data_IF_687910267946
#
_entry.id   IF_687910267946
#
_cell.length_a   1.000
_cell.length_b   1.000
_cell.length_c   1.000
_cell.angle_alpha   90.00
_cell.angle_beta   90.00
_cell.angle_gamma   90.00
#
_symmetry.space_group_name_H-M   'P 1'
#
loop_
_entity.id
_entity.type
_entity.pdbx_description
1 polymer ?
#
# COMPACT_ATOMS: atom_id res chain seq x y z
N UNK A 1 -32.47 17.63 -17.83
CA UNK A 1 -31.05 16.87 -16.56
C UNK A 1 -31.70 17.80 -15.32
N UNK A 2 -32.32 18.60 -15.59
CA UNK A 2 -33.18 18.78 -13.85
C UNK A 2 -34.79 17.91 -13.99
N UNK A 3 -35.61 18.12 -14.66
CA UNK A 3 -36.61 16.70 -14.33
C UNK A 3 -36.25 15.12 -14.67
N UNK A 4 -34.49 14.78 -14.61
CA UNK A 4 -34.38 12.99 -14.25
C UNK A 4 -33.93 13.39 -12.56
N UNK A 5 -33.56 14.24 -11.71
CA UNK A 5 -33.12 14.45 -10.69
C UNK A 5 -34.28 13.18 -9.61
N UNK A 6 -33.17 12.79 -8.78
CA UNK A 6 -33.79 11.71 -7.64
C UNK A 6 -35.06 12.55 -6.79
N UNK A 7 -36.26 11.92 -6.96
CA UNK A 7 -37.50 12.21 -6.18
C UNK A 7 -36.78 12.96 -4.70
N UNK A 8 -35.98 12.45 -4.53
CA UNK A 8 -35.27 13.19 -2.87
C UNK A 8 -34.24 14.30 -3.23
N UNK A 9 -33.81 14.77 -4.11
CA UNK A 9 -33.91 15.85 -4.60
C UNK A 9 -34.78 16.66 -4.99
N UNK A 10 -35.48 16.41 -5.61
CA UNK A 10 -36.71 17.20 -6.54
C UNK A 10 -37.23 18.28 -5.18
N UNK A 11 -37.70 17.29 -4.20
CA UNK A 11 -38.03 17.69 -2.71
C UNK A 11 -37.45 18.54 -2.20
N UNK A 12 -36.25 18.68 -1.57
CA UNK A 12 -35.38 20.10 -1.29
C UNK A 12 -35.47 20.74 -2.11
N UNK A 13 -34.94 20.71 -3.27
CA UNK A 13 -34.89 22.01 -4.01
C UNK A 13 -36.26 23.09 -4.51
N UNK A 14 -37.32 22.03 -4.53
CA UNK A 14 -38.93 22.53 -4.05
C UNK A 14 -38.72 23.76 -3.09
N UNK A 15 -38.39 23.09 -2.14
CA UNK A 15 -38.75 23.56 -0.77
C UNK A 15 -37.94 25.11 -0.46
N UNK A 16 -36.55 24.85 -1.54
CA UNK A 16 -35.48 26.28 -1.40
C UNK A 16 -36.12 27.01 -2.00
N UNK A 17 -36.48 26.92 -3.60
CA UNK A 17 -37.05 27.55 -4.15
C UNK A 17 -38.28 27.93 -4.23
N UNK A 18 -39.37 27.85 -2.94
CA UNK A 18 -40.33 28.32 -2.39
C UNK A 18 -40.27 29.75 -2.12
N UNK A 19 -41.49 30.28 -1.88
CA UNK A 19 -41.74 31.72 -1.59
C UNK A 19 -40.55 31.67 -0.06
N UNK A 20 -39.54 32.83 0.26
CA UNK A 20 -39.77 34.06 -0.37
C UNK A 20 -38.89 34.33 -1.84
N UNK A 21 -38.80 32.93 -2.04
CA UNK A 21 -37.64 33.42 -3.60
C UNK A 21 -38.81 33.42 -4.89
N UNK A 22 -38.07 34.31 -5.40
CA UNK A 22 -39.59 34.86 -6.99
C UNK A 22 -39.36 33.63 -8.16
N UNK A 23 -37.74 32.91 -8.24
CA UNK A 23 -37.22 31.59 -8.51
C UNK A 23 -38.35 30.40 -8.65
N UNK A 24 -39.42 30.21 -9.01
CA UNK A 24 -40.03 28.91 -8.73
C UNK A 24 -39.73 28.00 -9.21
N UNK A 25 -39.40 26.78 -8.99
CA UNK A 25 -39.11 25.35 -9.35
C UNK A 25 -39.57 25.22 -10.16
N UNK A 26 -41.23 25.03 -10.59
CA UNK A 26 -41.94 24.68 -11.50
C UNK A 26 -41.66 25.17 -12.51
N UNK A 27 -41.26 26.79 -12.12
CA UNK A 27 -41.04 27.57 -13.77
C UNK A 27 -39.68 27.19 -14.36
N UNK A 28 -39.09 26.58 -13.89
CA UNK A 28 -37.45 26.05 -13.87
C UNK A 28 -37.54 24.76 -14.57
N UNK A 29 -38.80 23.93 -14.10
CA UNK A 29 -39.44 22.31 -14.74
C UNK A 29 -39.64 22.96 -16.02
N UNK A 30 -40.54 23.76 -16.05
CA UNK A 30 -41.12 23.79 -16.91
C UNK A 30 -40.81 25.14 -18.70
N UNK A 31 -39.35 25.13 -17.92
CA UNK A 31 -38.72 26.26 -18.77
C UNK A 31 -39.01 27.75 -18.95
N UNK A 32 -40.14 28.43 -18.57
CA UNK A 32 -40.74 29.72 -18.17
C UNK A 32 -39.96 30.69 -17.35
N UNK A 33 -38.96 30.55 -16.69
CA UNK A 33 -38.03 31.08 -16.04
C UNK A 33 -36.60 31.83 -17.16
N UNK A 34 -36.33 32.91 -16.45
CA UNK A 34 -35.69 33.79 -17.66
C UNK A 34 -34.06 33.01 -17.75
N UNK A 35 -33.77 32.61 -18.67
CA UNK A 35 -32.79 31.57 -19.45
C UNK A 35 -31.42 31.64 -19.08
N UNK A 36 -30.82 32.68 -18.28
CA UNK A 36 -29.53 33.22 -17.55
C UNK A 36 -29.97 32.41 -15.93
N UNK A 37 -30.38 32.70 -15.15
CA UNK A 37 -30.70 32.35 -13.96
C UNK A 37 -30.97 30.77 -14.23
N UNK A 38 -31.96 30.04 -15.15
CA UNK A 38 -32.14 28.94 -15.42
C UNK A 38 -31.33 28.12 -15.43
N UNK A 39 -30.32 28.88 -16.97
CA UNK A 39 -28.50 27.77 -16.64
C UNK A 39 -27.81 27.99 -15.43
N UNK A 40 -27.81 29.17 -14.77
CA UNK A 40 -26.93 29.17 -13.82
C UNK A 40 -27.32 28.27 -12.71
N UNK A 41 -28.78 27.84 -12.32
CA UNK A 41 -29.47 26.70 -11.32
C UNK A 41 -28.47 25.37 -11.85
N UNK A 42 -28.92 24.97 -13.43
CA UNK A 42 -28.81 24.27 -14.25
C UNK A 42 -27.25 23.52 -14.19
N UNK A 43 -26.19 24.47 -14.28
CA UNK A 43 -24.40 24.42 -14.13
C UNK A 43 -24.22 24.04 -12.73
N UNK A 44 -24.84 24.63 -11.40
CA UNK A 44 -24.66 24.04 -10.13
C UNK A 44 -25.49 22.57 -9.82
N UNK A 45 -26.41 22.39 -10.67
CA UNK A 45 -27.07 20.83 -10.24
C UNK A 45 -25.95 19.69 -11.17
N UNK A 46 -25.53 20.56 -12.10
CA UNK A 46 -24.68 19.34 -12.81
C UNK A 46 -23.20 18.87 -12.01
N UNK A 47 -23.22 19.74 -10.81
CA UNK A 47 -22.06 19.26 -9.40
C UNK A 47 -22.58 18.63 -8.41
N UNK A 48 -24.25 18.20 -8.37
CA UNK A 48 -24.34 17.62 -7.52
C UNK A 48 -24.41 15.85 -7.46
N UNK A 49 -23.54 16.02 -6.27
CA UNK A 49 -23.09 14.19 -6.24
C UNK A 49 -21.63 13.96 -6.12
N UNK A 50 -20.94 15.32 -6.15
CA UNK A 50 -19.62 15.33 -6.42
C UNK A 50 -19.15 15.90 -4.63
N UNK A 51 -18.60 15.13 -4.18
CA UNK A 51 -18.14 15.53 -3.00
C UNK A 51 -17.41 16.44 -2.60
N UNK A 52 -16.84 16.59 -3.43
CA UNK A 52 -15.32 17.70 -3.43
C UNK A 52 -15.74 19.28 -4.18
N UNK A 53 -17.19 19.36 -4.33
CA UNK A 53 -17.53 20.27 -5.06
C UNK A 53 -18.80 21.15 -4.18
N UNK A 54 -18.74 22.17 -3.86
CA UNK A 54 -19.89 23.48 -3.31
C UNK A 54 -20.88 23.07 -4.11
N UNK A 55 -22.07 23.68 -4.02
CA UNK A 55 -23.18 23.85 -4.29
C UNK A 55 -23.92 25.22 -3.64
N UNK A 56 -23.82 26.10 -4.69
CA UNK A 56 -24.17 27.67 -5.04
C UNK A 56 -25.67 27.39 -6.15
N UNK A 57 -26.43 27.97 -5.21
CA UNK A 57 -28.12 28.25 -5.75
C UNK A 57 -28.63 30.22 -5.43
N UNK A 58 -29.16 30.36 -6.83
CA UNK A 58 -29.42 32.24 -6.57
C UNK A 58 -30.54 32.22 -5.84
N UNK A 59 -31.16 33.26 -5.37
CA UNK A 59 -31.73 33.54 -4.61
C UNK A 59 -32.25 34.92 -5.34
N UNK A 60 -34.06 34.92 -5.65
CA UNK A 60 -34.42 36.13 -6.52
C UNK A 60 -35.43 36.70 -5.66
N UNK A 61 -35.53 37.51 -5.87
CA UNK A 61 -36.59 39.00 -5.44
C UNK A 61 -36.60 40.25 -6.46
N UNK A 62 -38.03 40.84 -6.49
CA UNK A 62 -37.90 42.14 -7.06
C UNK A 62 -37.80 41.31 -8.47
N UNK A 63 -38.17 40.80 -9.28
CA UNK A 63 -37.49 40.09 -10.64
C UNK A 63 -36.34 40.05 -10.99
N UNK A 64 -35.28 39.89 -9.88
CA UNK A 64 -34.05 39.89 -10.12
C UNK A 64 -33.13 38.27 -9.23
N UNK A 65 -31.34 38.34 -9.34
CA UNK A 65 -31.05 38.16 -8.36
C UNK A 65 -30.74 39.22 -7.16
N UNK A 66 -30.51 38.64 -5.91
CA UNK A 66 -30.53 39.33 -4.68
C UNK A 66 -29.42 39.02 -3.75
N UNK A 67 -28.89 37.64 -4.14
CA UNK A 67 -28.41 37.16 -3.72
C UNK A 67 -28.06 35.64 -3.70
N UNK A 68 -26.50 34.76 -3.27
CA UNK A 68 -26.73 33.24 -3.35
C UNK A 68 -26.74 32.92 -1.84
N UNK A 69 -26.99 31.74 -2.36
CA UNK A 69 -26.71 30.50 -0.82
C UNK A 69 -25.84 29.17 -1.35
N UNK A 70 -24.49 29.29 -0.74
CA UNK A 70 -23.70 28.09 -0.73
C UNK A 70 -23.26 27.04 0.51
N UNK A 71 -23.33 25.83 0.22
CA UNK A 71 -23.07 24.87 1.09
C UNK A 71 -22.34 23.97 0.31
N UNK A 72 -21.37 23.19 0.72
CA UNK A 72 -20.69 21.70 1.24
C UNK A 72 -21.92 20.81 1.04
N UNK A 73 -21.70 19.45 0.34
CA UNK A 73 -22.55 18.75 -0.03
C UNK A 73 -21.81 17.45 0.67
N UNK A 74 -22.11 17.62 2.20
CA UNK A 74 -21.62 16.83 3.15
C UNK A 74 -21.32 17.90 4.50
N UNK A 75 -21.52 17.23 6.33
CA UNK A 75 -21.58 17.80 7.13
C UNK A 75 -19.94 18.65 7.52
N UNK A 76 -19.02 18.28 6.54
CA UNK A 76 -17.67 18.76 7.15
C UNK A 76 -17.52 19.85 5.78
N UNK A 77 -16.36 20.52 5.71
CA UNK A 77 -15.47 21.41 4.98
C UNK A 77 -16.28 22.69 4.65
N UNK A 78 -17.17 23.26 5.51
CA UNK A 78 -17.40 24.35 5.66
C UNK A 78 -16.92 25.74 5.63
N UNK A 79 -16.03 25.67 6.34
CA UNK A 79 -15.14 26.57 7.47
C UNK A 79 -14.36 26.62 5.36
N UNK A 80 -13.80 25.89 5.10
CA UNK A 80 -13.28 25.81 3.60
C UNK A 80 -13.85 26.59 3.06
N UNK A 81 -14.57 26.15 2.98
CA UNK A 81 -15.86 26.68 1.48
C UNK A 81 -15.92 28.39 1.92
N UNK A 82 -16.46 28.80 2.77
CA UNK A 82 -16.23 30.30 3.34
C UNK A 82 -14.95 30.84 2.62
N UNK A 83 -14.07 30.13 3.63
CA UNK A 83 -12.52 30.91 2.96
C UNK A 83 -12.19 30.62 0.99
N UNK A 84 -12.24 29.88 0.72
CA UNK A 84 -12.35 29.48 -0.88
C UNK A 84 -13.21 30.80 -1.47
N UNK A 85 -14.52 30.79 -0.99
CA UNK A 85 -15.28 31.40 -1.80
C UNK A 85 -15.33 32.68 -1.42
N UNK A 86 -14.54 33.24 -0.56
CA UNK A 86 -14.13 34.79 -0.11
C UNK A 86 -13.06 34.95 -1.12
N UNK A 87 -12.13 34.39 -1.03
CA UNK A 87 -11.04 34.35 -2.22
C UNK A 87 -11.08 34.62 -3.20
N UNK A 88 -11.71 33.68 -4.08
CA UNK A 88 -12.19 33.83 -5.41
C UNK A 88 -13.37 34.98 -5.41
N UNK A 89 -14.26 35.50 -5.16
CA UNK A 89 -14.93 36.97 -5.42
C UNK A 89 -13.89 38.00 -4.70
N UNK A 90 -13.37 37.75 -3.69
CA UNK A 90 -12.47 38.93 -3.38
C UNK A 90 -13.40 39.94 -2.85
N UNK A 91 -12.46 41.11 -1.88
CA UNK A 91 -13.91 41.94 -1.01
C UNK A 91 -14.45 42.92 -2.01
N UNK A 92 -14.01 43.23 -3.08
CA UNK A 92 -14.19 44.57 -3.78
C UNK A 92 -15.67 44.10 -4.07
N UNK A 93 -16.37 42.96 -4.46
CA UNK A 93 -17.93 43.09 -4.83
C UNK A 93 -18.70 42.53 -3.61
N UNK A 94 -18.25 42.37 -2.72
CA UNK A 94 -19.19 41.64 -1.42
C UNK A 94 -19.58 42.63 -1.13
N UNK A 95 -20.80 42.82 -0.68
CA UNK A 95 -21.53 43.57 0.36
C UNK A 95 -21.83 42.70 1.26
N UNK A 96 -22.28 41.44 1.37
CA UNK A 96 -22.52 40.54 2.38
C UNK A 96 -21.92 39.70 1.87
N UNK A 97 -20.94 38.84 3.29
CA UNK A 97 -20.82 37.37 2.97
C UNK A 97 -20.38 36.81 4.70
N UNK A 98 -22.21 36.28 5.20
CA UNK A 98 -22.29 36.05 6.48
C UNK A 98 -22.49 34.12 6.23
N UNK A 99 -21.59 33.95 7.39
CA UNK A 99 -22.35 32.08 7.76
C UNK A 99 -24.00 32.03 8.50
N UNK A 100 -24.54 31.91 7.78
CA UNK A 100 -26.21 32.04 8.32
C UNK A 100 -25.82 30.98 9.52
N UNK A 101 -27.02 31.36 10.83
CA UNK A 101 -26.62 30.94 11.91
C UNK A 101 -27.58 29.72 11.87
N UNK A 102 -27.47 28.49 12.68
CA UNK A 102 -28.41 27.11 12.39
C UNK A 102 -29.51 27.28 13.33
N UNK A 103 -30.02 28.58 14.15
CA UNK A 103 -31.20 28.93 14.87
C UNK A 103 -31.88 29.61 13.72
N UNK A 104 -31.65 29.77 12.97
CA UNK A 104 -32.18 31.18 11.66
C UNK A 104 -33.45 30.61 11.20
N UNK A 105 -34.65 31.10 11.04
CA UNK A 105 -35.58 31.07 10.33
C UNK A 105 -35.37 30.91 8.58
N UNK A 106 -34.28 31.05 7.85
CA UNK A 106 -34.02 31.12 7.04
C UNK A 106 -34.55 29.96 5.92
N UNK A 107 -35.38 29.93 5.56
CA UNK A 107 -36.08 28.91 4.91
C UNK A 107 -35.29 28.12 3.89
N UNK A 108 -34.35 28.72 2.81
CA UNK A 108 -33.23 29.05 2.01
C UNK A 108 -32.32 28.12 2.71
N UNK A 109 -31.88 28.41 3.90
CA UNK A 109 -30.55 27.82 4.85
C UNK A 109 -31.10 26.91 5.45
N UNK A 110 -32.01 26.39 5.81
CA UNK A 110 -32.96 25.08 6.45
C UNK A 110 -32.81 24.11 5.27
N UNK A 111 -33.39 24.64 4.03
CA UNK A 111 -33.78 23.21 3.05
C UNK A 111 -32.21 22.83 2.80
N UNK A 112 -31.11 23.94 2.44
CA UNK A 112 -29.64 23.11 2.34
C UNK A 112 -29.02 22.15 3.63
N UNK A 113 -29.32 22.75 4.84
CA UNK A 113 -28.80 22.05 5.96
C UNK A 113 -29.63 21.11 6.48
N UNK A 114 -30.83 20.36 5.72
CA UNK A 114 -31.40 19.49 6.11
C UNK A 114 -31.24 18.55 4.94
N UNK A 115 -30.90 19.21 3.60
CA UNK A 115 -30.25 17.93 2.99
C UNK A 115 -28.83 17.69 3.14
N UNK A 116 -27.61 18.49 3.54
CA UNK A 116 -26.44 18.34 3.80
C UNK A 116 -25.76 18.70 4.57
N UNK A 117 -26.21 18.77 5.61
CA UNK A 117 -25.80 18.98 7.40
C UNK A 117 -24.99 19.61 6.88
N UNK A 118 -24.13 20.58 5.98
CA UNK A 118 -23.18 21.94 6.29
C UNK A 118 -23.27 22.78 6.92
N UNK A 119 -22.81 23.32 6.74
CA UNK A 119 -22.47 24.99 7.11
C UNK A 119 -23.36 25.96 5.08
N UNK A 120 -24.08 26.42 5.74
CA UNK A 120 -24.35 27.75 4.91
C UNK A 120 -23.97 29.07 4.93
N UNK A 121 -23.69 29.40 3.76
CA UNK A 121 -23.60 31.07 3.50
C UNK A 121 -24.16 31.31 2.71
N UNK A 122 -24.60 32.89 2.98
CA UNK A 122 -25.07 33.93 2.36
C UNK A 122 -23.79 35.07 1.61
N UNK A 123 -24.47 35.32 0.19
CA UNK A 123 -23.57 35.90 -0.25
C UNK A 123 -24.64 37.08 -1.38
N UNK A 124 -24.35 38.63 -1.26
CA UNK A 124 -24.54 39.25 -1.50
C UNK A 124 -23.62 40.48 -2.41
N UNK A 125 -24.44 40.83 -3.47
CA UNK A 125 -23.22 42.45 -3.97
C UNK A 125 -23.69 43.97 -3.28
N UNK A 126 -23.29 44.53 -3.54
CA UNK A 126 -23.14 46.05 -3.08
C UNK A 126 -24.67 46.72 -4.12
N UNK A 127 -24.60 46.72 -5.54
CA UNK A 127 -25.23 47.25 -6.44
C UNK A 127 -25.44 45.99 -7.45
N UNK A 128 -26.47 46.34 -8.23
CA UNK A 128 -26.41 45.17 -10.07
C UNK A 128 -25.21 44.96 -10.32
N UNK A 129 -24.61 46.20 -10.96
CA UNK A 129 -22.92 45.85 -11.69
C UNK A 129 -21.88 44.78 -10.56
N UNK A 130 -22.07 45.07 -9.41
CA UNK A 130 -21.83 43.79 -8.19
C UNK A 130 -22.12 42.37 -8.12
N UNK A 131 -23.69 42.36 -8.69
CA UNK A 131 -24.24 41.44 -8.84
C UNK A 131 -23.92 40.42 -9.99
N UNK A 132 -24.05 41.35 -11.04
CA UNK A 132 -23.88 40.58 -12.30
C UNK A 132 -22.10 40.37 -12.40
N UNK A 133 -21.35 40.72 -12.16
CA UNK A 133 -19.86 40.78 -11.64
C UNK A 133 -19.77 39.40 -10.95
N UNK A 134 -20.16 39.09 -9.79
CA UNK A 134 -20.59 37.56 -9.08
C UNK A 134 -21.05 36.86 -9.42
N UNK A 135 -21.82 36.88 -10.18
CA UNK A 135 -23.00 35.82 -11.26
C UNK A 135 -22.06 35.28 -12.00
N UNK A 136 -20.73 35.84 -12.86
CA UNK A 136 -19.83 35.79 -13.99
C UNK A 136 -18.90 34.14 -13.14
N UNK A 137 -18.45 35.20 -12.02
CA UNK A 137 -17.38 35.00 -11.21
C UNK A 137 -18.02 33.20 -10.64
N UNK A 138 -18.96 33.61 -10.75
CA UNK A 138 -19.86 31.49 -9.60
C UNK A 138 -19.74 31.12 -11.33
N UNK A 139 -20.21 30.82 -12.31
CA UNK A 139 -20.49 30.43 -13.19
C UNK A 139 -18.74 29.76 -13.77
N UNK A 140 -17.64 30.73 -13.85
CA UNK A 140 -16.60 30.81 -13.44
C UNK A 140 -15.98 29.53 -12.73
N UNK A 141 -16.29 29.81 -11.59
CA UNK A 141 -16.07 28.77 -10.85
C UNK A 141 -16.79 27.84 -10.62
N UNK A 142 -18.04 27.52 -10.94
CA UNK A 142 -18.27 26.34 -11.51
C UNK A 142 -17.85 25.60 -12.51
N UNK A 143 -17.37 26.19 -13.79
CA UNK A 143 -16.82 25.82 -14.69
C UNK A 143 -15.64 25.14 -14.59
N UNK A 144 -14.32 25.49 -13.62
CA UNK A 144 -13.22 25.13 -13.01
C UNK A 144 -13.12 23.99 -12.40
N UNK A 145 -14.62 23.95 -11.42
CA UNK A 145 -14.87 23.09 -10.75
C UNK A 145 -15.33 21.35 -11.61
N UNK A 146 -16.18 21.79 -12.56
CA UNK A 146 -16.28 20.84 -13.40
C UNK A 146 -15.35 19.92 -14.17
N UNK A 147 -14.13 20.42 -14.52
CA UNK A 147 -12.87 20.45 -14.94
C UNK A 147 -11.90 20.07 -14.26
N UNK A 148 -12.19 19.93 -13.07
CA UNK A 148 -11.64 19.45 -11.54
C UNK A 148 -10.97 17.84 -11.58
N UNK A 149 -9.62 17.49 -12.08
CA UNK A 149 -9.77 16.04 -12.22
C UNK A 149 -9.86 15.25 -10.72
N UNK A 150 -10.52 14.43 -10.93
CA UNK A 150 -11.00 13.32 -9.89
C UNK A 150 -9.75 12.88 -9.04
N UNK A 151 -9.11 14.06 -7.99
CA UNK A 151 -8.25 13.41 -7.39
C UNK A 151 -8.28 12.76 -6.29
N UNK A 152 -8.38 11.20 -6.16
CA UNK A 152 -8.03 10.05 -5.55
C UNK A 152 -6.75 10.46 -4.62
N UNK A 153 -7.15 11.22 -3.27
CA UNK A 153 -6.00 11.07 -2.80
C UNK A 153 -6.04 10.17 -1.69
N UNK A 154 -5.22 8.83 -2.82
CA UNK A 154 -4.71 7.69 -2.15
C UNK A 154 -3.96 7.92 -0.67
N UNK A 155 -4.92 7.86 0.69
CA UNK A 155 -4.37 8.25 1.64
C UNK A 155 -2.88 7.19 1.66
N UNK A 156 -1.60 7.97 1.58
CA UNK A 156 -0.62 7.07 1.53
C UNK A 156 -0.37 6.13 2.44
N UNK A 157 -0.15 4.92 2.30
CA UNK A 157 -0.29 4.24 3.64
C UNK A 157 1.14 4.17 4.09
N UNK A 158 1.50 3.98 5.51
CA UNK A 158 2.91 3.61 6.07
C UNK A 158 3.46 1.93 5.44
N UNK A 159 4.62 2.14 5.19
CA UNK A 159 5.08 0.85 4.69
C UNK A 159 5.26 -0.47 4.95
N UNK A 160 5.47 -0.29 6.56
CA UNK A 160 4.84 -1.36 7.36
C UNK A 160 3.17 -1.63 7.30
N UNK A 161 2.66 -1.35 7.04
CA UNK A 161 1.55 -1.38 7.23
C UNK A 161 0.87 -2.51 6.16
N UNK A 162 1.44 -1.71 4.89
CA UNK A 162 1.43 -2.56 3.47
C UNK A 162 2.35 -4.17 3.55
N UNK A 163 3.42 -4.05 4.45
CA UNK A 163 4.09 -5.25 4.85
C UNK A 163 3.38 -6.40 5.76
N UNK A 164 2.34 -5.72 6.58
CA UNK A 164 1.89 -6.37 7.76
C UNK A 164 0.84 -6.89 7.24
N UNK A 165 -0.18 -6.38 5.96
CA UNK A 165 -1.16 -7.01 4.94
C UNK A 165 -0.45 -8.23 4.02
N UNK A 166 0.79 -7.75 3.58
CA UNK A 166 1.24 -8.93 2.77
C UNK A 166 1.27 -9.92 3.87
N UNK A 167 2.14 -9.78 4.67
CA UNK A 167 2.49 -11.08 5.53
C UNK A 167 1.01 -11.91 5.79
N UNK A 168 0.34 -11.20 6.09
CA UNK A 168 -1.13 -11.83 5.94
C UNK A 168 -1.78 -12.27 5.18
N UNK A 169 -1.83 -11.48 3.79
CA UNK A 169 -2.26 -12.58 2.23
C UNK A 169 -1.11 -13.82 2.13
N UNK A 170 -0.06 -13.71 2.66
CA UNK A 170 1.27 -15.02 2.18
C UNK A 170 0.58 -16.13 3.52
N UNK A 171 -0.01 -15.84 3.99
CA UNK A 171 -0.47 -16.69 6.03
C UNK A 171 -1.96 -17.51 5.15
N UNK A 172 -2.81 -16.33 4.60
CA UNK A 172 -4.27 -16.79 3.99
C UNK A 172 -3.96 -17.60 2.76
N UNK A 173 -2.85 -17.54 2.11
CA UNK A 173 -2.97 -18.00 0.73
C UNK A 173 -3.35 -17.24 -0.06
N UNK A 174 -3.68 -15.95 0.06
CA UNK A 174 -4.00 -15.28 -1.07
C UNK A 174 -3.25 -14.32 -1.93
N UNK A 175 -2.97 -15.08 -3.20
CA UNK A 175 -2.08 -14.57 -4.54
C UNK A 175 -2.31 -13.34 -4.74
N UNK A 176 -3.95 -13.04 -4.92
CA UNK A 176 -4.27 -12.02 -5.65
C UNK A 176 -3.91 -10.68 -4.42
N UNK A 177 -4.13 -10.56 -3.20
CA UNK A 177 -3.80 -9.54 -2.45
C UNK A 177 -2.67 -9.92 -2.12
N UNK A 178 -1.91 -10.37 -1.90
CA UNK A 178 -0.13 -10.51 -1.95
C UNK A 178 0.23 -9.76 -2.87
N UNK A 179 0.05 -9.93 -4.17
CA UNK A 179 0.34 -9.40 -5.60
C UNK A 179 0.12 -7.77 -5.67
N UNK A 180 -1.22 -7.74 -5.07
CA UNK A 180 -1.55 -6.48 -5.29
C UNK A 180 -0.65 -5.46 -4.08
N UNK A 181 -0.33 -5.55 -3.03
CA UNK A 181 0.17 -5.10 -2.24
C UNK A 181 1.96 -4.92 -2.93
N UNK A 182 2.30 -6.06 -3.66
CA UNK A 182 3.46 -5.56 -4.18
C UNK A 182 3.51 -4.65 -5.23
N UNK A 183 2.40 -4.28 -5.58
CA UNK A 183 2.34 -3.45 -6.97
C UNK A 183 1.90 -2.58 -6.10
N UNK A 184 1.00 -2.28 -4.75
CA UNK A 184 1.25 -0.93 -4.59
C UNK A 184 2.48 -0.12 -3.76
N UNK A 185 3.37 -1.23 -3.64
CA UNK A 185 5.26 -0.98 -3.46
C UNK A 185 6.03 -0.19 -4.71
N UNK A 186 5.96 -1.37 -5.85
CA UNK A 186 6.30 -0.84 -7.11
C UNK A 186 5.50 0.59 -7.64
N UNK A 187 4.24 1.04 -7.16
CA UNK A 187 3.57 2.75 -7.53
C UNK A 187 4.22 3.93 -6.22
N UNK A 188 4.73 3.12 -5.39
CA UNK A 188 4.62 4.47 -4.30
C UNK A 188 5.97 4.54 -4.84
N UNK A 189 7.12 3.74 -5.27
CA UNK A 189 8.34 4.22 -5.56
C UNK A 189 9.27 3.95 -4.26
N UNK A 190 8.93 3.44 -3.08
CA UNK A 190 9.10 3.52 -1.93
C UNK A 190 10.42 2.65 -1.54
N UNK A 191 10.62 1.72 -2.45
CA UNK A 191 11.30 0.55 -2.46
C UNK A 191 12.49 0.37 -3.72
N UNK A 192 13.35 -0.06 -3.66
CA UNK A 192 14.43 -0.55 -4.61
C UNK A 192 14.60 -1.58 -4.99
N UNK A 193 15.34 -1.78 -6.17
CA UNK A 193 14.89 -3.07 -7.24
C UNK A 193 15.54 -4.28 -6.18
N UNK A 194 16.28 -4.26 -5.49
CA UNK A 194 16.96 -5.28 -4.74
C UNK A 194 15.68 -5.85 -3.69
N UNK A 195 15.08 -5.00 -2.81
CA UNK A 195 14.01 -4.93 -2.05
C UNK A 195 12.62 -5.45 -2.91
N UNK A 196 12.28 -5.17 -3.99
CA UNK A 196 11.41 -5.94 -4.64
C UNK A 196 11.50 -7.11 -4.75
N UNK A 197 13.21 -7.58 -5.76
CA UNK A 197 13.23 -9.13 -5.82
C UNK A 197 13.00 -9.97 -4.86
N UNK A 198 13.84 -9.35 -3.46
CA UNK A 198 13.13 -9.99 -1.82
C UNK A 198 11.61 -10.66 -1.80
N UNK A 199 10.63 -9.04 -2.10
CA UNK A 199 9.30 -9.16 -1.98
C UNK A 199 8.78 -11.01 -2.64
N UNK A 200 9.46 -10.47 -4.13
CA UNK A 200 9.10 -11.54 -4.88
C UNK A 200 9.30 -13.14 -4.95
N UNK A 201 10.36 -12.91 -3.85
CA UNK A 201 11.40 -14.29 -3.82
C UNK A 201 10.44 -14.59 -2.46
N UNK A 202 10.07 -13.81 -1.38
CA UNK A 202 8.97 -13.62 -0.46
C UNK A 202 7.52 -14.81 -1.06
N UNK A 203 7.17 -13.80 -2.13
CA UNK A 203 5.77 -14.52 -2.47
C UNK A 203 6.26 -15.93 -2.81
N UNK A 204 6.81 -15.90 -3.83
CA UNK A 204 6.95 -17.20 -4.12
C UNK A 204 7.09 -18.58 -3.01
N UNK A 205 7.92 -17.98 -1.90
CA UNK A 205 8.17 -19.32 -0.75
C UNK A 205 6.76 -19.04 0.02
N UNK A 206 6.20 -18.27 0.15
CA UNK A 206 4.78 -17.95 0.90
C UNK A 206 3.35 -18.83 -0.11
N UNK A 207 3.68 -19.13 -1.15
CA UNK A 207 3.41 -19.83 -2.10
C UNK A 207 3.00 -21.08 -2.41
N UNK A 208 4.49 -21.36 -2.01
CA UNK A 208 4.47 -22.78 -1.99
C UNK A 208 5.17 -23.76 -3.64
N UNK A 209 6.04 -22.56 -4.21
CA UNK A 209 6.38 -22.29 -5.57
C UNK A 209 7.69 -22.93 -5.30
N UNK A 210 8.31 -23.25 -4.94
CA UNK A 210 9.82 -23.82 -3.99
C UNK A 210 10.14 -24.13 -5.32
N UNK A 211 10.42 -24.85 -6.27
CA UNK A 211 10.68 -25.56 -7.82
C UNK A 211 11.26 -24.60 -8.78
N UNK A 212 10.08 -23.44 -8.24
CA UNK A 212 10.02 -22.16 -9.73
C UNK A 212 11.04 -20.97 -9.04
N UNK A 213 11.61 -20.65 -7.87
CA UNK A 213 12.72 -20.17 -6.85
C UNK A 213 13.73 -21.17 -6.99
N UNK A 214 13.92 -22.06 -6.62
CA UNK A 214 14.98 -23.55 -7.17
C UNK A 214 15.93 -23.60 -8.49
N UNK A 215 14.87 -23.37 -9.90
CA UNK A 215 15.05 -23.35 -10.96
C UNK A 215 15.76 -22.06 -11.86
N UNK A 216 15.58 -21.02 -10.74
CA UNK A 216 16.17 -19.45 -11.31
C UNK A 216 17.87 -19.49 -10.77
N UNK A 217 18.84 -20.24 -11.14
CA UNK A 217 19.79 -19.94 -11.03
C UNK A 217 20.99 -18.80 -10.82
N UNK A 218 20.37 -17.79 -11.92
CA UNK A 218 20.35 -16.49 -12.38
C UNK A 218 19.76 -15.84 -11.06
N UNK A 219 18.36 -15.79 -10.05
CA UNK A 219 18.08 -14.95 -9.24
C UNK A 219 18.98 -15.68 -8.13
N UNK A 220 18.68 -16.69 -7.64
CA UNK A 220 19.98 -17.07 -7.04
C UNK A 220 21.31 -16.72 -6.80
N UNK A 221 22.00 -16.58 -7.78
CA UNK A 221 24.04 -16.03 -7.75
C UNK A 221 23.33 -14.47 -7.04
N UNK A 222 22.97 -13.94 -7.95
CA UNK A 222 22.62 -12.46 -7.89
C UNK A 222 22.22 -12.06 -6.76
N UNK A 223 21.22 -13.32 -5.97
CA UNK A 223 20.87 -12.74 -4.37
C UNK A 223 21.54 -13.03 -3.47
N UNK A 224 22.90 -14.00 -3.75
CA UNK A 224 24.01 -14.36 -2.72
C UNK A 224 24.97 -13.50 -2.86
N UNK A 225 24.88 -12.78 -3.75
CA UNK A 225 26.07 -11.99 -3.86
C UNK A 225 25.54 -10.11 -2.73
N UNK A 226 24.54 -10.22 -2.07
CA UNK A 226 23.66 -9.64 -1.68
C UNK A 226 23.61 -9.44 -0.11
N UNK A 227 23.68 -8.62 0.27
CA UNK A 227 23.08 -8.77 2.30
C UNK A 227 21.76 -9.07 2.16
N UNK A 228 21.82 -10.47 2.21
CA UNK A 228 20.52 -11.51 1.90
C UNK A 228 19.79 -10.80 3.77
N UNK A 229 18.52 -10.36 4.04
CA UNK A 229 17.86 -10.61 4.75
C UNK A 229 17.16 -12.22 5.34
N UNK A 230 17.29 -12.35 6.47
CA UNK A 230 17.33 -14.09 7.38
C UNK A 230 16.64 -14.48 6.67
N UNK A 231 15.63 -13.87 6.35
CA UNK A 231 14.33 -14.60 6.21
C UNK A 231 13.99 -15.18 4.63
N UNK A 232 14.27 -14.32 3.61
CA UNK A 232 15.12 -14.79 1.99
C UNK A 232 16.19 -15.72 2.10
N UNK A 233 17.04 -15.30 2.97
CA UNK A 233 18.37 -16.29 2.80
C UNK A 233 17.26 -18.08 3.41
N UNK A 234 16.45 -18.02 4.45
CA UNK A 234 15.93 -19.04 4.75
C UNK A 234 15.21 -19.55 3.34
N UNK A 235 14.44 -18.62 2.51
CA UNK A 235 13.62 -19.27 1.73
C UNK A 235 14.37 -19.85 0.92
N UNK A 236 15.44 -19.18 0.05
CA UNK A 236 16.17 -19.15 -0.57
C UNK A 236 16.83 -21.04 -0.36
N UNK A 237 17.34 -20.63 0.48
CA UNK A 237 17.43 -22.37 0.92
C UNK A 237 16.71 -23.52 0.82
N UNK A 238 15.80 -23.06 1.86
CA UNK A 238 14.43 -23.95 1.74
C UNK A 238 13.90 -24.53 0.43
N UNK A 239 13.60 -23.74 -0.59
CA UNK A 239 13.57 -23.78 -2.25
C UNK A 239 14.72 -24.95 -2.69
N UNK A 240 15.57 -24.26 -2.76
CA UNK A 240 16.85 -25.51 -2.75
C UNK A 240 17.05 -26.75 -2.48
N UNK A 241 17.01 -27.00 -0.93
CA UNK A 241 16.54 -28.29 -0.16
C UNK A 241 15.43 -28.82 -0.23
N UNK A 242 14.20 -28.39 -0.44
CA UNK A 242 12.89 -29.06 -1.05
C UNK A 242 12.84 -29.57 -2.38
N UNK A 243 13.77 -28.65 -3.33
CA UNK A 243 13.70 -29.10 -4.77
C UNK A 243 14.75 -30.02 -5.12
N UNK A 244 15.79 -30.53 -4.76
CA UNK A 244 17.09 -31.41 -4.74
C UNK A 244 17.80 -32.37 -3.73
N UNK A 245 16.99 -31.76 -2.55
CA UNK A 245 17.58 -32.96 -1.29
C UNK A 245 16.24 -33.69 -0.80
N UNK A 246 15.06 -33.01 -0.71
CA UNK A 246 14.55 -33.84 0.14
C UNK A 246 13.66 -35.18 -0.15
N UNK A 247 13.72 -35.23 -1.41
CA UNK A 247 13.33 -36.56 -2.25
C UNK A 247 14.76 -37.70 -2.01
N UNK A 248 15.68 -37.66 -1.71
CA UNK A 248 16.94 -38.58 -1.23
C UNK A 248 16.82 -38.82 -0.13
N UNK A 249 16.12 -37.38 0.93
CA UNK A 249 16.27 -37.76 2.20
C UNK A 249 15.01 -38.75 2.68
N UNK A 250 13.79 -38.72 1.93
CA UNK A 250 12.94 -39.17 2.00
C UNK A 250 12.83 -41.06 2.08
N UNK A 251 13.65 -41.18 0.69
CA UNK A 251 14.25 -42.45 0.93
C UNK A 251 15.36 -43.19 1.07
N UNK A 252 16.15 -42.41 2.39
CA UNK A 252 16.60 -42.39 2.97
C UNK A 252 18.26 -42.79 2.54
N UNK A 253 18.61 -42.57 1.47
CA UNK A 253 19.68 -42.46 0.55
C UNK A 253 21.02 -41.77 1.29
N UNK A 254 21.23 -41.62 1.80
CA UNK A 254 22.08 -40.71 2.56
C UNK A 254 23.30 -40.40 2.00
N UNK A 255 23.77 -41.40 0.72
CA UNK A 255 25.07 -40.79 -0.58
C UNK A 255 24.16 -40.01 -1.25
N UNK A 256 23.28 -40.53 -2.15
CA UNK A 256 22.67 -39.34 -3.17
C UNK A 256 21.95 -38.14 -2.33
N UNK A 257 21.79 -38.10 -1.34
CA UNK A 257 21.18 -36.88 -0.51
C UNK A 257 22.74 -36.24 -0.33
N UNK A 258 23.86 -36.30 -0.10
CA UNK A 258 25.30 -36.03 -0.02
C UNK A 258 25.31 -35.24 -1.72
N UNK A 259 25.67 -36.24 -2.18
CA UNK A 259 25.64 -35.62 -3.90
C UNK A 259 24.97 -34.95 -4.36
N UNK A 260 23.67 -34.61 -4.24
CA UNK A 260 22.42 -34.21 -4.95
C UNK A 260 22.49 -32.71 -4.20
N UNK A 261 23.28 -32.27 -2.56
CA UNK A 261 23.77 -31.36 -1.58
C UNK A 261 24.41 -30.77 -2.99
N UNK A 262 25.93 -31.65 -2.74
CA UNK A 262 27.25 -30.97 -3.47
C UNK A 262 26.87 -30.22 -4.67
N UNK A 263 26.26 -30.89 -6.13
CA UNK A 263 26.29 -30.88 -6.84
C UNK A 263 25.23 -29.57 -7.19
N UNK A 264 24.00 -29.27 -6.44
CA UNK A 264 23.02 -28.53 -6.66
C UNK A 264 23.20 -27.35 -6.06
N UNK A 265 23.83 -27.39 -4.76
CA UNK A 265 23.38 -26.27 -4.08
C UNK A 265 24.54 -26.08 -3.39
N UNK A 266 25.91 -26.91 -2.71
CA UNK A 266 26.94 -26.12 -1.91
C UNK A 266 27.84 -26.14 -2.76
N UNK A 267 28.46 -26.65 -3.92
CA UNK A 267 29.41 -25.87 -5.17
C UNK A 267 28.71 -24.97 -5.77
N UNK A 268 27.85 -24.62 -6.32
CA UNK A 268 27.08 -23.94 -7.01
C UNK A 268 26.98 -22.27 -6.72
N UNK A 269 26.07 -22.31 -4.89
CA UNK A 269 25.96 -21.49 -4.22
C UNK A 269 26.77 -21.25 -2.72
N UNK A 270 27.88 -21.57 -2.50
CA UNK A 270 28.77 -21.27 -1.24
C UNK A 270 28.36 -19.70 -0.09
N UNK A 271 28.17 -19.09 -1.09
CA UNK A 271 28.24 -17.85 -0.55
C UNK A 271 26.77 -17.68 0.62
N UNK A 272 25.46 -18.37 0.24
CA UNK A 272 24.74 -18.72 1.07
C UNK A 272 24.86 -19.30 2.31
N UNK A 273 25.77 -20.10 2.39
CA UNK A 273 26.52 -20.75 4.14
C UNK A 273 27.43 -19.89 4.78
N UNK A 274 27.89 -18.38 3.86
CA UNK A 274 28.66 -17.80 4.86
C UNK A 274 28.59 -17.48 6.45
N UNK A 275 26.99 -17.44 6.66
CA UNK A 275 26.40 -17.29 8.02
C UNK A 275 25.32 -17.87 8.47
N UNK A 276 24.35 -18.49 9.16
CA UNK A 276 23.40 -18.49 9.51
C UNK A 276 22.37 -17.82 9.99
N UNK A 277 23.09 -16.47 10.45
CA UNK A 277 22.28 -15.51 11.10
C UNK A 277 21.24 -15.61 11.99
N UNK A 278 21.73 -17.12 12.54
CA UNK A 278 20.53 -17.11 13.59
C UNK A 278 19.14 -17.82 13.33
N UNK A 279 19.05 -18.93 11.97
CA UNK A 279 18.26 -19.20 11.26
C UNK A 279 18.09 -20.46 11.88
N UNK A 280 16.71 -20.99 12.71
CA UNK A 280 16.60 -22.24 13.27
C UNK A 280 15.12 -23.16 12.77
N UNK A 281 15.13 -22.86 11.25
CA UNK A 281 14.16 -23.70 10.12
C UNK A 281 14.87 -25.03 10.19
N UNK A 282 14.23 -26.31 10.04
CA UNK A 282 15.09 -27.36 9.81
C UNK A 282 15.64 -27.79 9.16
N UNK A 283 15.24 -27.85 7.26
CA UNK A 283 15.84 -27.32 6.50
C UNK A 283 16.91 -26.87 6.34
N UNK A 284 16.95 -25.69 6.51
CA UNK A 284 17.92 -24.77 7.01
C UNK A 284 19.56 -25.06 7.68
N UNK A 285 18.94 -25.51 8.82
CA UNK A 285 19.68 -26.36 9.58
C UNK A 285 20.32 -27.41 9.23
N UNK A 286 19.78 -28.30 8.43
CA UNK A 286 20.45 -29.48 7.88
C UNK A 286 21.22 -29.49 6.66
N UNK A 287 20.73 -28.60 5.95
CA UNK A 287 21.73 -27.81 4.87
C UNK A 287 23.22 -27.08 5.56
N UNK A 288 22.95 -26.60 6.31
CA UNK A 288 24.09 -25.93 7.06
C UNK A 288 25.23 -27.22 7.56
N UNK A 289 24.43 -28.02 7.80
CA UNK A 289 25.66 -29.42 8.54
C UNK A 289 25.86 -30.22 7.18
N UNK A 290 25.11 -30.16 6.09
CA UNK A 290 26.30 -30.80 4.72
C UNK A 290 26.83 -29.84 4.28
N UNK A 291 26.60 -28.80 4.44
CA UNK A 291 27.87 -27.92 3.68
C UNK A 291 28.40 -27.92 4.69
N UNK A 292 29.09 -28.15 6.01
CA UNK A 292 30.02 -28.58 6.97
C UNK A 292 30.76 -29.53 6.70
N UNK A 293 30.12 -30.67 5.79
CA UNK A 293 30.42 -32.18 5.96
C UNK A 293 31.06 -32.07 4.05
N UNK A 294 31.11 -31.14 3.41
CA UNK A 294 32.06 -30.72 2.40
C UNK A 294 32.80 -29.95 2.25
N UNK A 295 33.69 -29.47 3.39
CA UNK A 295 34.53 -29.09 3.73
C UNK A 295 35.80 -29.87 3.47
N UNK A 296 36.95 -29.37 3.71
CA UNK A 296 37.85 -30.41 3.71
C UNK A 296 38.41 -30.65 5.03
N UNK A 297 37.74 -29.96 5.83
CA UNK A 297 38.72 -30.51 7.19
C UNK A 297 36.83 -30.24 8.30
N UNK A 298 35.77 -31.42 7.83
CA UNK A 298 34.20 -31.15 8.55
C UNK A 298 35.19 -30.99 9.95
N UNK A 299 34.60 -29.59 10.66
CA UNK A 299 34.05 -29.76 12.59
C UNK A 299 32.82 -30.33 12.83
N UNK A 300 33.30 -31.60 13.65
CA UNK A 300 32.23 -32.40 14.19
C UNK A 300 31.40 -31.82 15.36
N UNK A 301 32.38 -30.45 15.99
CA UNK A 301 31.34 -29.63 17.21
C UNK A 301 30.34 -28.84 16.53
N UNK A 302 30.69 -28.44 15.08
CA UNK A 302 30.04 -27.23 14.79
C UNK A 302 28.32 -28.46 14.07
N UNK A 303 28.44 -29.25 13.49
CA UNK A 303 27.66 -30.15 13.34
C UNK A 303 26.88 -30.53 14.57
N UNK A 304 27.75 -31.19 15.38
CA UNK A 304 26.66 -31.41 16.66
C UNK A 304 26.12 -30.26 17.35
N UNK A 305 26.90 -29.12 17.23
CA UNK A 305 25.83 -27.58 17.26
C UNK A 305 24.43 -27.50 16.42
N UNK A 306 24.98 -27.92 15.25
CA UNK A 306 23.58 -27.46 14.34
C UNK A 306 22.65 -28.57 14.34
N UNK A 307 22.80 -30.36 15.05
CA UNK A 307 21.85 -30.59 15.10
C UNK A 307 20.96 -30.59 16.36
N UNK A 308 21.51 -30.05 17.66
CA UNK A 308 21.04 -29.41 18.48
C UNK A 308 20.17 -28.73 18.84
N UNK A 309 19.64 -27.69 17.64
CA UNK A 309 18.91 -27.04 17.47
C UNK A 309 18.13 -27.58 16.34
N UNK A 310 17.63 -28.78 15.90
CA UNK A 310 16.72 -29.53 15.60
C UNK A 310 15.33 -30.03 16.41
N UNK A 311 14.17 -30.05 15.78
CA UNK A 311 13.14 -30.60 16.85
C UNK A 311 13.81 -32.19 17.21
N UNK A 312 13.45 -32.28 18.84
CA UNK A 312 13.82 -33.68 19.47
C UNK A 312 13.11 -34.91 18.54
N UNK A 313 13.51 -35.62 17.93
CA UNK A 313 12.55 -36.65 17.44
C UNK A 313 13.77 -36.83 15.61
N UNK A 314 14.41 -36.10 15.16
CA UNK A 314 14.49 -35.52 13.94
C UNK A 314 15.43 -36.48 14.01
N UNK A 315 15.80 -37.83 12.36
CA UNK A 315 16.38 -38.68 12.41
C UNK A 315 17.57 -38.16 11.53
N UNK A 316 19.14 -37.81 12.16
CA UNK A 316 20.30 -37.21 12.01
C UNK A 316 21.08 -38.17 11.19
N UNK A 317 20.93 -39.76 11.42
CA UNK A 317 21.50 -41.19 10.82
C UNK A 317 21.72 -41.03 9.61
N UNK A 318 21.19 -40.31 8.53
CA UNK A 318 21.46 -40.05 7.50
C UNK A 318 22.18 -38.89 7.50
N UNK A 319 22.56 -38.79 7.98
CA UNK A 319 24.13 -37.02 7.89
C UNK A 319 25.00 -37.62 8.62
N UNK A 320 25.07 -38.73 9.37
CA UNK A 320 26.18 -38.87 9.77
C UNK A 320 26.92 -39.76 8.36
N UNK A 321 28.78 -39.76 8.72
CA UNK A 321 29.32 -39.99 7.91
C UNK A 321 30.23 -41.19 8.48
N UNK A 322 30.13 -42.85 7.80
CA UNK A 322 30.78 -43.45 8.23
C UNK A 322 32.19 -43.42 8.63
N UNK A 323 32.68 -43.58 9.61
CA UNK A 323 34.06 -43.13 10.50
C UNK A 323 35.04 -43.59 8.99
N UNK A 324 35.74 -42.65 8.93
CA UNK A 324 37.28 -42.46 8.34
C UNK A 324 38.16 -43.25 9.02
N UNK A 325 38.85 -44.31 8.93
CA UNK A 325 39.93 -44.63 10.17
C UNK A 325 40.44 -43.46 10.58
N UNK A 326 40.66 -43.13 12.03
CA UNK A 326 40.79 -42.42 12.84
C UNK A 326 42.60 -41.79 12.68
N UNK A 327 42.53 -40.45 11.91
CA UNK A 327 43.69 -39.89 12.09
C UNK A 327 43.36 -38.75 13.20
N UNK A 328 44.88 -39.33 13.56
CA UNK A 328 45.17 -38.21 15.21
C UNK A 328 44.23 -37.23 15.28
N UNK A 329 43.91 -36.40 16.40
CA UNK A 329 43.48 -35.44 17.15
C UNK A 329 44.57 -34.25 16.80
N UNK A 330 44.62 -33.40 15.10
CA UNK A 330 45.67 -32.56 15.11
C UNK A 330 45.17 -31.27 16.54
N UNK A 331 46.41 -31.27 17.07
CA UNK A 331 45.82 -30.07 17.99
C UNK A 331 45.94 -28.62 17.37
N UNK A 332 44.98 -27.69 17.86
CA UNK A 332 44.81 -26.76 17.73
C UNK A 332 44.65 -25.86 16.15
N UNK A 333 43.42 -25.40 15.89
CA UNK A 333 42.75 -24.96 14.93
C UNK A 333 43.84 -23.92 14.73
N UNK A 334 44.41 -23.70 13.73
CA UNK A 334 45.96 -22.61 13.32
C UNK A 334 44.70 -21.38 12.93
N UNK A 335 45.61 -19.85 13.42
CA UNK A 335 45.63 -18.90 12.84
C UNK A 335 45.18 -18.64 11.34
N UNK A 336 46.49 -19.75 10.65
CA UNK A 336 45.85 -20.02 9.49
C UNK A 336 44.22 -20.45 8.26
N UNK A 337 44.20 -21.14 9.52
CA UNK A 337 42.73 -21.71 9.06
C UNK A 337 41.02 -20.74 9.66
N UNK A 338 41.99 -19.99 10.27
CA UNK A 338 40.78 -18.83 10.85
C UNK A 338 40.82 -17.58 9.72
N UNK A 339 42.12 -17.44 9.08
CA UNK A 339 42.37 -16.36 7.99
C UNK A 339 41.94 -17.10 7.02
N UNK A 340 41.52 -18.26 6.23
CA UNK A 340 41.14 -18.92 5.46
C UNK A 340 40.00 -19.07 5.29
N UNK A 341 39.23 -19.27 6.42
CA UNK A 341 37.72 -19.33 6.59
C UNK A 341 37.07 -17.87 6.27
N UNK A 342 38.19 -16.86 7.05
CA UNK A 342 37.34 -15.42 6.10
C UNK A 342 37.65 -15.12 4.90
N UNK A 343 38.93 -15.58 4.32
CA UNK A 343 39.05 -15.09 2.47
C UNK A 343 37.77 -15.99 1.96
N UNK A 344 37.24 -17.44 2.92
CA UNK A 344 36.30 -18.01 1.78
C UNK A 344 34.99 -17.27 2.65
N UNK A 345 34.75 -16.26 3.52
CA UNK A 345 33.78 -15.50 3.86
C UNK A 345 33.04 -16.28 4.37
N UNK A 346 33.40 -17.58 4.97
CA UNK A 346 32.74 -18.46 6.38
C UNK A 346 33.00 -17.39 7.84
N UNK A 347 32.41 -16.80 7.75
CA UNK A 347 32.61 -16.32 8.94
C UNK A 347 32.06 -16.78 10.34
N UNK A 348 30.61 -17.33 10.23
CA UNK A 348 30.59 -18.51 11.11
C UNK A 348 31.57 -19.83 12.05
N UNK A 349 32.31 -20.07 10.68
CA UNK A 349 33.13 -20.81 10.95
C UNK A 349 34.79 -20.22 11.55
N UNK A 350 34.89 -19.39 11.09
CA UNK A 350 36.22 -18.24 11.96
C UNK A 350 36.06 -18.15 13.43
N UNK A 351 34.76 -18.01 13.92
CA UNK A 351 34.61 -17.77 15.28
C UNK A 351 34.55 -18.70 15.66
N UNK A 352 34.61 -19.84 15.83
CA UNK A 352 34.51 -21.14 15.93
C UNK A 352 36.34 -21.30 16.64
N UNK A 353 37.17 -21.08 15.07
CA UNK A 353 38.53 -21.38 15.20
C UNK A 353 38.93 -20.16 16.02
N UNK A 354 38.66 -19.03 16.14
CA UNK A 354 39.03 -18.15 17.17
C UNK A 354 38.83 -17.92 19.02
N UNK A 355 37.74 -18.50 18.72
CA UNK A 355 36.92 -18.96 20.24
C UNK A 355 37.42 -20.23 21.25
N UNK A 356 38.04 -21.11 20.82
CA UNK A 356 37.94 -22.66 21.05
C UNK A 356 38.78 -22.58 21.79
#
# INVERSE_FOLDING_TARGET
MIQHLPPQEQAWLARFFARPNELNWSSLLDGSAPLREADQVRQWLSLLGSRAAPLILPFMRGGGVTGWYATTQGAAGGYELGDEINAWLGPTWLSRFERVPKDSNDSMATALRDRFGGTVYRIAGADDAAMQTITARLSDFASVLERRPLATRTRVRPVGAIRSDFERALLAGDETQAEAMIAEFKQTGRLNEENLRYLEVRLSAGLGLWPQIARDHWLIKTLADLALPPQILADLIESLYRTYVEEAEVLGDGTAMRDAFAQHIGIPYPKLFASRRGIRAPRVVKAFALYEHLQPDPDPSIIEALFRLLPTGTDTSLFEVAPAPQLVPSSAATLEQADEAFDDGQFDRRLNFTCG
#
